data_IF_067433598576
#
_entry.id   IF_067433598576
#
_cell.length_a   1.000
_cell.length_b   1.000
_cell.length_c   1.000
_cell.angle_alpha   90.00
_cell.angle_beta   90.00
_cell.angle_gamma   90.00
#
_symmetry.space_group_name_H-M   'P 1'
#
loop_
_entity.id
_entity.type
_entity.pdbx_description
1 polymer ?
#
# COMPACT_ATOMS: atom_id res chain seq x y z
N UNK A 1 -21.47 18.05 -6.03
CA UNK A 1 -21.28 17.46 -6.72
C UNK A 1 -20.22 16.09 -6.92
N UNK A 2 -19.17 16.31 -6.61
CA UNK A 2 -18.44 14.80 -6.50
C UNK A 2 -18.65 13.78 -5.21
N UNK A 3 -18.72 14.91 -4.03
CA UNK A 3 -19.20 14.28 -2.87
C UNK A 3 -20.80 14.10 -2.87
N UNK A 4 -21.49 14.29 -3.52
CA UNK A 4 -23.39 13.57 -3.11
C UNK A 4 -22.64 12.34 -4.17
N UNK A 5 -22.22 12.15 -5.28
CA UNK A 5 -21.72 11.29 -5.66
C UNK A 5 -21.00 10.32 -4.93
N UNK A 6 -20.05 10.23 -4.34
CA UNK A 6 -19.09 9.52 -3.47
C UNK A 6 -20.55 8.61 -2.51
N UNK A 7 -21.41 9.80 -1.78
CA UNK A 7 -22.08 9.78 -0.96
C UNK A 7 -23.43 8.08 -1.74
N UNK A 8 -23.60 8.60 -2.66
CA UNK A 8 -24.58 7.12 -3.19
C UNK A 8 -24.05 6.40 -3.00
N UNK A 9 -22.49 6.16 -3.80
CA UNK A 9 -21.80 4.77 -4.20
C UNK A 9 -21.27 4.56 -2.79
N UNK A 10 -21.16 5.22 -1.70
CA UNK A 10 -21.27 4.66 -0.26
C UNK A 10 -22.72 3.68 0.48
N UNK A 11 -23.55 4.51 0.57
CA UNK A 11 -24.92 4.21 0.55
C UNK A 11 -24.96 2.80 -0.25
N UNK A 12 -24.97 2.57 -1.60
CA UNK A 12 -25.13 1.44 -2.10
C UNK A 12 -24.23 0.55 -1.82
N UNK A 13 -22.78 0.33 -1.45
CA UNK A 13 -21.68 -0.22 -1.19
C UNK A 13 -22.33 -0.50 0.31
N UNK A 14 -23.05 -0.30 1.12
CA UNK A 14 -23.50 -0.22 2.76
C UNK A 14 -24.55 -0.92 2.48
N UNK A 15 -25.13 -0.97 1.80
CA UNK A 15 -27.07 -1.80 1.65
C UNK A 15 -26.78 -2.77 0.95
N UNK A 16 -25.74 -3.09 -0.06
CA UNK A 16 -25.53 -4.16 -1.19
C UNK A 16 -24.28 -5.26 -0.22
N UNK A 17 -23.41 -4.95 0.52
CA UNK A 17 -22.21 -5.35 1.18
C UNK A 17 -22.27 -5.25 2.66
N UNK A 18 -22.72 -5.15 2.91
CA UNK A 18 -22.72 -4.77 4.69
C UNK A 18 -22.12 -5.32 5.86
N UNK A 19 -22.26 -6.63 5.16
CA UNK A 19 -20.91 -7.82 5.98
C UNK A 19 -20.18 -8.16 5.48
N UNK A 20 -19.71 -7.43 4.63
CA UNK A 20 -18.00 -7.13 3.75
C UNK A 20 -17.27 -6.25 4.02
N UNK A 21 -18.33 -5.18 4.02
CA UNK A 21 -17.69 -4.14 4.51
C UNK A 21 -16.90 -3.76 6.26
N UNK A 22 -15.58 -3.12 6.70
CA UNK A 22 -15.34 -3.07 8.25
C UNK A 22 -15.48 -2.04 8.26
N UNK A 23 -14.97 -1.15 7.82
CA UNK A 23 -15.54 0.88 7.80
C UNK A 23 -15.31 1.19 6.34
N UNK A 24 -16.19 2.35 5.78
CA UNK A 24 -15.97 3.05 5.13
C UNK A 24 -15.77 4.89 5.23
N UNK A 25 -15.23 5.49 5.00
CA UNK A 25 -15.08 6.52 4.98
C UNK A 25 -14.52 8.11 3.78
N UNK A 26 -15.35 8.96 3.66
CA UNK A 26 -14.99 9.76 2.87
C UNK A 26 -14.21 10.68 3.22
N UNK A 27 -13.32 11.06 2.17
CA UNK A 27 -12.04 12.17 2.57
C UNK A 27 -11.12 12.41 1.62
N UNK A 28 -11.13 14.00 1.69
CA UNK A 28 -10.36 14.57 0.47
C UNK A 28 -10.83 13.79 -0.87
N UNK A 29 -12.21 13.75 -1.14
CA UNK A 29 -12.90 14.01 -2.03
C UNK A 29 -12.55 12.22 -2.90
N UNK A 30 -12.11 11.63 -2.03
CA UNK A 30 -12.49 9.94 -2.28
C UNK A 30 -12.93 9.29 -1.04
N UNK A 31 -13.22 8.41 -1.52
CA UNK A 31 -14.14 7.19 -0.95
C UNK A 31 -13.08 6.10 -0.27
N UNK A 32 -13.00 6.33 1.02
CA UNK A 32 -12.32 4.58 1.55
C UNK A 32 -12.72 3.65 2.44
N UNK A 33 -12.34 2.19 2.06
CA UNK A 33 -13.38 1.16 2.12
C UNK A 33 -12.18 0.23 3.28
N UNK A 34 -12.73 0.05 4.05
CA UNK A 34 -11.53 -0.84 4.54
C UNK A 34 -12.24 -2.73 4.66
N UNK A 35 -11.65 -3.65 4.42
CA UNK A 35 -12.38 -4.98 4.02
C UNK A 35 -11.29 -5.82 4.41
N UNK A 36 -12.32 -7.64 4.73
CA UNK A 36 -11.20 -8.21 4.73
C UNK A 36 -10.50 -9.07 3.77
N UNK A 37 -9.94 -9.21 3.60
CA UNK A 37 -9.16 -10.34 2.40
C UNK A 37 -9.39 -11.10 1.38
N UNK A 38 -11.01 -12.16 2.58
CA UNK A 38 -11.35 -13.08 1.93
C UNK A 38 -12.37 -12.33 1.34
N UNK A 39 -12.79 -11.24 1.61
CA UNK A 39 -14.13 -10.56 0.89
C UNK A 39 -13.28 -9.76 -0.63
N UNK A 40 -12.31 -9.43 -0.59
CA UNK A 40 -11.49 -8.80 -1.89
C UNK A 40 -12.33 -8.88 -3.49
N UNK A 41 -12.58 -10.57 -3.55
CA UNK A 41 -12.76 -10.78 -5.25
C UNK A 41 -14.10 -10.21 -5.11
N UNK A 42 -15.15 -10.57 -4.45
CA UNK A 42 -16.16 -10.30 -4.30
C UNK A 42 -16.95 -8.59 -4.32
N UNK A 43 -16.04 -7.76 -3.81
CA UNK A 43 -16.33 -6.62 -3.70
C UNK A 43 -15.74 -5.79 -4.61
N UNK A 44 -14.57 -6.26 -4.91
CA UNK A 44 -14.11 -5.74 -6.22
C UNK A 44 -14.85 -5.90 -7.64
N UNK A 45 -15.35 -7.28 -7.53
CA UNK A 45 -16.17 -7.84 -8.86
C UNK A 45 -17.34 -6.76 -8.70
N UNK A 46 -18.23 -6.59 -7.43
CA UNK A 46 -19.12 -5.61 -7.66
C UNK A 46 -19.15 -4.21 -7.89
N UNK A 47 -17.88 -3.19 -7.21
CA UNK A 47 -17.81 -2.44 -7.80
C UNK A 47 -16.96 -2.19 -9.23
N UNK A 48 -16.62 -3.06 -9.83
CA UNK A 48 -16.52 -2.96 -11.49
C UNK A 48 -18.08 -3.17 -12.40
N UNK A 49 -18.79 -4.41 -11.76
CA UNK A 49 -20.25 -4.47 -12.37
C UNK A 49 -21.15 -3.65 -11.87
N UNK A 50 -21.29 -3.20 -10.85
CA UNK A 50 -22.79 -2.59 -10.37
C UNK A 50 -22.67 -0.80 -11.00
N UNK A 51 -24.06 -0.57 -11.46
CA UNK A 51 -23.96 0.33 -12.00
C UNK A 51 -24.03 1.83 -11.69
N UNK A 52 -24.35 1.66 -10.21
CA UNK A 52 -24.26 2.79 -9.69
C UNK A 52 -22.59 3.06 -9.23
N UNK A 53 -21.46 2.13 -9.28
CA UNK A 53 -20.31 2.29 -9.07
C UNK A 53 -19.02 2.56 -10.25
N UNK A 54 -19.37 1.42 -11.18
CA UNK A 54 -18.61 1.45 -12.22
C UNK A 54 -17.10 1.70 -12.44
N UNK A 55 -16.44 1.07 -11.43
CA UNK A 55 -14.78 1.02 -10.86
C UNK A 55 -14.21 0.40 -11.87
N UNK A 56 -14.22 0.72 -13.08
CA UNK A 56 -13.88 -0.09 -14.73
C UNK A 56 -11.91 0.01 -14.60
N UNK A 57 -11.61 0.96 -13.80
CA UNK A 57 -9.96 1.44 -14.21
C UNK A 57 -9.29 1.02 -12.53
N UNK A 58 -8.43 -0.04 -13.00
CA UNK A 58 -7.35 -0.50 -11.27
C UNK A 58 -6.36 0.94 -11.88
N UNK A 59 -6.12 1.71 -10.79
CA UNK A 59 -5.16 3.29 -11.44
C UNK A 59 -3.78 2.20 -10.73
N UNK A 60 -3.85 1.80 -9.23
CA UNK A 60 -2.63 1.02 -9.13
C UNK A 60 -3.12 0.18 -7.50
N UNK A 61 -1.76 -0.80 -7.50
CA UNK A 61 -1.41 -1.32 -6.38
C UNK A 61 -0.59 -1.28 -5.11
N UNK A 62 -0.83 -0.26 -4.06
CA UNK A 62 0.33 -0.01 -3.13
C UNK A 62 0.69 -0.78 -2.16
N UNK A 63 1.60 -1.53 -2.00
CA UNK A 63 2.07 -2.17 -0.36
C UNK A 63 2.09 -0.75 0.81
N UNK A 64 2.05 -1.42 2.23
CA UNK A 64 2.23 -0.18 2.93
C UNK A 64 2.99 -1.69 3.69
N UNK A 65 3.88 -1.27 4.91
CA UNK A 65 4.75 -1.87 6.10
C UNK A 65 4.79 -0.94 7.33
N UNK A 66 3.87 -1.11 8.20
CA UNK A 66 3.26 -0.84 9.37
C UNK A 66 4.23 -1.83 10.59
N UNK A 67 5.51 -1.96 10.64
CA UNK A 67 5.95 -2.83 11.91
C UNK A 67 5.56 -3.38 13.18
N UNK A 68 5.03 -1.87 13.81
CA UNK A 68 4.44 -2.06 15.13
C UNK A 68 3.13 -2.50 15.60
N UNK A 69 2.42 -2.96 13.92
CA UNK A 69 0.77 -3.57 13.94
C UNK A 69 1.03 -4.92 14.14
N UNK A 70 0.13 -5.25 14.37
CA UNK A 70 -0.51 -6.97 14.58
C UNK A 70 -0.50 -7.43 12.86
N UNK A 71 -1.22 -6.03 12.18
CA UNK A 71 -1.71 -6.51 10.72
C UNK A 71 -0.55 -5.83 10.59
N UNK A 72 0.84 -6.24 10.57
CA UNK A 72 1.77 -5.16 9.35
C UNK A 72 1.42 -4.89 8.29
N UNK A 73 1.03 -5.58 7.40
CA UNK A 73 1.24 -4.79 6.17
C UNK A 73 -0.10 -4.54 5.64
N UNK A 74 -0.44 -3.34 4.97
CA UNK A 74 -1.63 -3.13 4.29
C UNK A 74 -1.78 -2.92 2.28
N UNK A 75 -1.91 -3.57 2.02
CA UNK A 75 -2.45 -3.47 0.49
C UNK A 75 -3.60 -2.21 0.29
N UNK A 76 -3.57 -1.75 -0.32
CA UNK A 76 -4.26 -0.06 -1.08
C UNK A 76 -4.13 0.06 -2.47
N UNK A 77 -5.74 -0.62 -2.92
CA UNK A 77 -6.03 -0.92 -3.95
C UNK A 77 -6.78 0.67 -4.95
N UNK A 78 -6.40 1.28 -5.37
CA UNK A 78 -6.72 2.00 -6.20
C UNK A 78 -7.45 2.17 -7.81
N UNK A 79 -8.81 2.62 -7.62
CA UNK A 79 -9.89 2.37 -8.66
C UNK A 79 -10.26 4.00 -9.24
N UNK A 80 -10.75 4.03 -10.42
CA UNK A 80 -11.36 4.74 -11.38
C UNK A 80 -12.55 4.58 -11.64
N UNK A 81 -13.50 5.47 -11.39
CA UNK A 81 -14.93 5.16 -12.37
C UNK A 81 -14.55 6.69 -13.15
N UNK A 82 -14.51 6.26 -14.59
CA UNK A 82 -14.60 7.60 -15.62
C UNK A 82 -16.29 8.32 -15.72
N UNK A 83 -16.90 6.82 -15.74
CA UNK A 83 -18.23 7.67 -16.20
C UNK A 83 -18.40 8.53 -15.15
N UNK A 84 -18.54 8.22 -13.71
CA UNK A 84 -18.84 8.87 -12.71
C UNK A 84 -18.17 10.27 -11.71
N UNK A 85 -16.81 10.17 -12.70
CA UNK A 85 -15.16 11.07 -12.46
C UNK A 85 -15.44 10.92 -11.11
N UNK A 86 -15.04 9.60 -10.35
CA UNK A 86 -15.00 9.54 -8.82
C UNK A 86 -13.66 8.49 -8.95
N UNK A 87 -13.15 8.38 -6.91
CA UNK A 87 -11.89 7.61 -7.05
C UNK A 87 -12.71 6.90 -5.59
N UNK A 88 -11.71 5.81 -5.52
CA UNK A 88 -11.78 4.88 -4.14
C UNK A 88 -10.75 3.92 -4.01
N UNK A 89 -10.65 4.28 -2.63
CA UNK A 89 -9.66 3.39 -1.98
C UNK A 89 -9.84 2.36 -1.52
N UNK A 90 -9.78 1.04 -1.79
CA UNK A 90 -9.81 -0.54 -0.86
C UNK A 90 -8.68 -0.75 -0.42
N UNK A 91 -8.89 -0.89 1.04
CA UNK A 91 -7.57 -1.08 1.67
C UNK A 91 -7.64 -2.42 2.74
N UNK A 92 -6.73 -3.35 2.71
CA UNK A 92 -6.67 -4.62 3.15
C UNK A 92 -5.95 -4.41 4.15
N UNK A 93 -5.69 -4.69 5.57
CA UNK A 93 -4.82 -5.30 6.73
C UNK A 93 -4.39 -6.61 6.71
N UNK A 94 -3.30 -7.23 6.67
CA UNK A 94 -3.29 -8.94 7.55
C UNK A 94 -1.86 -8.80 7.49
N UNK A 95 -1.37 -10.06 8.24
CA UNK A 95 -0.16 -10.45 8.68
C UNK A 95 1.00 -10.85 7.74
N UNK A 96 1.77 -11.13 7.78
CA UNK A 96 3.42 -11.15 7.25
C UNK A 96 3.16 -12.69 6.55
N UNK A 97 2.65 -13.07 7.27
CA UNK A 97 2.45 -14.78 6.00
C UNK A 97 1.29 -15.22 5.92
N UNK A 98 0.47 -14.31 5.48
CA UNK A 98 -1.04 -14.78 4.71
C UNK A 98 -0.72 -14.10 3.59
N UNK A 99 -1.43 -14.79 2.92
CA UNK A 99 -1.48 -15.11 0.83
C UNK A 99 -3.15 -14.42 1.02
N UNK A 100 -2.63 -13.42 0.14
CA UNK A 100 -4.15 -12.46 -0.62
C UNK A 100 -4.38 -13.17 -1.74
N UNK A 101 -5.80 -13.13 -2.42
CA UNK A 101 -5.88 -13.47 -3.59
C UNK A 101 -5.33 -12.16 -4.92
N UNK A 102 -5.20 -12.97 -5.68
CA UNK A 102 -4.95 -12.26 -6.77
C UNK A 102 -6.13 -11.53 -7.72
N UNK A 103 -6.26 -10.37 -8.04
CA UNK A 103 -7.44 -9.93 -8.75
C UNK A 103 -7.07 -9.70 -10.47
N UNK A 104 -5.76 -10.16 -10.87
CA UNK A 104 -5.26 -10.24 -12.31
C UNK A 104 -6.68 -10.89 -13.10
N UNK A 105 -7.51 -11.64 -12.81
CA UNK A 105 -8.73 -12.56 -13.62
C UNK A 105 -9.73 -11.27 -13.58
N UNK A 106 -10.06 -10.26 -13.09
CA UNK A 106 -10.88 -9.06 -12.98
C UNK A 106 -9.90 -8.42 -13.85
N UNK A 107 -9.77 -7.55 -13.45
CA UNK A 107 -8.11 -6.59 -14.29
C UNK A 107 -7.17 -7.27 -14.65
N UNK A 108 -6.82 -7.44 -15.83
CA UNK A 108 -5.77 -7.45 -15.75
C UNK A 108 -3.62 -6.81 -15.43
N UNK A 109 -4.33 -5.41 -15.75
CA UNK A 109 -3.20 -4.70 -15.11
C UNK A 109 -2.93 -4.68 -13.53
N UNK A 110 -3.47 -5.69 -12.95
CA UNK A 110 -2.90 -6.06 -11.33
C UNK A 110 -1.61 -6.80 -11.82
N UNK A 111 -1.53 -7.55 -12.90
CA UNK A 111 -0.36 -8.33 -13.10
C UNK A 111 1.26 -7.77 -12.51
N UNK A 112 1.02 -7.11 -13.20
CA UNK A 112 2.54 -6.01 -12.46
C UNK A 112 2.70 -5.73 -11.61
N UNK A 113 1.34 -4.75 -10.95
CA UNK A 113 1.04 -4.32 -9.70
C UNK A 113 1.21 -5.15 -8.61
N UNK A 114 0.97 -6.24 -8.70
CA UNK A 114 0.96 -7.17 -7.82
C UNK A 114 1.93 -8.13 -7.65
N UNK A 115 3.09 -8.32 -8.87
CA UNK A 115 4.32 -7.92 -8.67
C UNK A 115 5.25 -7.58 -8.71
N UNK A 116 5.21 -5.98 -8.61
CA UNK A 116 5.89 -5.14 -7.69
C UNK A 116 5.81 -5.35 -6.30
N UNK A 117 4.63 -5.58 -5.75
CA UNK A 117 4.29 -5.10 -4.32
C UNK A 117 4.92 -6.79 -3.82
N UNK A 118 4.96 -7.91 -4.47
CA UNK A 118 5.63 -9.40 -4.13
C UNK A 118 7.01 -8.91 -4.09
N UNK A 119 7.24 -8.03 -5.25
CA UNK A 119 9.27 -7.78 -5.20
C UNK A 119 9.74 -7.07 -3.89
N UNK A 120 8.71 -5.77 -3.55
CA UNK A 120 9.06 -5.07 -2.76
C UNK A 120 8.80 -5.40 -1.12
N UNK A 121 8.09 -5.82 -1.18
CA UNK A 121 6.95 -6.56 0.59
C UNK A 121 7.04 -7.89 0.69
N UNK A 122 7.48 -8.48 -0.54
CA UNK A 122 7.09 -10.42 -0.02
C UNK A 122 5.71 -10.64 0.18
N UNK A 123 4.95 -9.83 -0.28
CA UNK A 123 3.38 -10.16 -0.44
C UNK A 123 2.92 -10.95 -1.23
N UNK A 124 2.51 -12.29 -1.01
CA UNK A 124 2.03 -13.69 -1.90
C UNK A 124 0.84 -13.31 -2.14
N UNK A 125 0.42 -13.55 -3.62
CA UNK A 125 -1.06 -13.21 -3.85
C UNK A 125 -1.10 -14.67 -4.97
N UNK A 126 -2.33 -15.55 -4.27
CA UNK A 126 -2.95 -16.56 -4.86
C UNK A 126 -3.07 -16.62 -6.06
N UNK A 127 -3.01 -17.79 -6.30
CA UNK A 127 -3.72 -17.32 -8.70
C UNK A 127 -3.75 -16.60 -9.02
N UNK A 128 -1.72 -15.29 -8.89
CA UNK A 128 -1.11 -14.95 -9.60
C UNK A 128 -0.27 -15.47 -11.03
N UNK A 129 -1.09 -15.54 -12.21
CA UNK A 129 -0.62 -16.48 -13.57
C UNK A 129 0.88 -16.65 -13.56
N UNK A 130 1.81 -15.96 -13.25
CA UNK A 130 3.41 -15.85 -13.11
C UNK A 130 4.06 -14.43 -11.96
N UNK A 131 4.15 -15.28 -10.51
CA UNK A 131 4.50 -14.38 -9.74
C UNK A 131 6.18 -14.27 -9.34
N UNK A 132 6.70 -13.53 -10.27
CA UNK A 132 8.31 -13.53 -10.00
C UNK A 132 8.73 -11.92 -10.02
N UNK A 133 9.78 -11.50 -9.65
CA UNK A 133 10.30 -10.33 -9.25
C UNK A 133 10.64 -9.77 -10.46
N UNK A 134 10.18 -8.56 -10.22
CA UNK A 134 10.10 -7.09 -11.49
C UNK A 134 11.15 -6.13 -11.72
N UNK A 135 11.31 -5.80 -10.32
CA UNK A 135 12.14 -4.41 -10.12
C UNK A 135 13.35 -4.76 -9.65
N UNK A 136 13.78 -5.92 -9.02
CA UNK A 136 15.33 -6.17 -8.20
C UNK A 136 15.88 -7.16 -8.91
N UNK A 137 17.20 -7.02 -9.10
CA UNK A 137 18.07 -8.08 -10.00
C UNK A 137 18.06 -9.18 -10.16
N UNK A 138 18.14 -10.44 -10.84
CA UNK A 138 18.36 -11.34 -10.69
C UNK A 138 19.02 -12.12 -8.83
N UNK A 139 18.80 -12.59 -8.45
CA UNK A 139 19.24 -13.19 -6.89
C UNK A 139 19.26 -12.27 -5.91
N UNK A 140 18.20 -11.22 -6.20
CA UNK A 140 18.52 -10.36 -5.20
C UNK A 140 17.83 -10.77 -3.85
N UNK A 141 18.53 -10.65 -2.90
CA UNK A 141 17.77 -11.32 -1.57
C UNK A 141 16.74 -10.13 -0.81
N UNK A 142 15.56 -10.29 -0.12
CA UNK A 142 15.06 -9.97 0.76
C UNK A 142 14.01 -8.47 0.11
N UNK A 143 13.68 -7.37 0.54
CA UNK A 143 12.38 -7.28 0.07
C UNK A 143 12.77 -5.92 0.17
N UNK A 144 12.72 -4.43 -0.05
CA UNK A 144 13.83 -3.28 -0.32
C UNK A 144 12.70 -2.61 0.50
N UNK A 145 11.30 -2.37 0.20
CA UNK A 145 10.22 -1.35 0.69
C UNK A 145 10.14 -1.93 2.48
N UNK A 146 10.84 -2.83 2.58
CA UNK A 146 10.18 -3.22 4.12
C UNK A 146 11.01 -2.22 5.20
N UNK A 147 10.28 -1.72 6.09
CA UNK A 147 10.89 -1.15 7.05
C UNK A 147 12.03 -1.74 7.84
N UNK A 148 12.29 -3.20 7.95
CA UNK A 148 13.43 -3.69 8.61
C UNK A 148 14.75 -4.12 7.29
N UNK A 149 14.49 -3.90 6.58
CA UNK A 149 15.24 -3.86 5.36
C UNK A 149 16.54 -2.79 4.98
N UNK A 150 17.94 -2.51 5.27
CA UNK A 150 18.49 -1.76 5.59
C UNK A 150 18.48 -0.85 4.40
N UNK A 151 18.52 0.47 4.43
CA UNK A 151 18.88 1.42 3.68
C UNK A 151 19.63 1.54 2.04
N UNK A 152 20.96 1.15 2.90
CA UNK A 152 22.18 0.74 1.75
C UNK A 152 21.79 -0.50 1.08
N UNK A 153 21.41 -1.49 1.92
CA UNK A 153 21.14 -3.06 1.08
C UNK A 153 22.07 -3.70 1.71
N UNK A 154 22.47 -4.41 1.02
CA UNK A 154 23.81 -5.98 1.88
C UNK A 154 24.77 -5.68 0.34
N UNK A 155 24.56 -5.64 -0.57
CA UNK A 155 25.54 -5.74 -1.60
C UNK A 155 25.38 -4.32 -2.56
N UNK A 156 26.32 -4.02 -3.28
CA UNK A 156 26.22 -3.01 -4.26
C UNK A 156 26.89 -3.56 -5.46
N UNK A 157 26.65 -3.10 -6.78
CA UNK A 157 26.71 -3.37 -7.83
C UNK A 157 27.64 -2.29 -8.44
N UNK A 158 28.96 -2.91 -8.72
CA UNK A 158 29.87 -1.15 -10.07
C UNK A 158 30.17 -2.35 -10.87
N UNK A 159 30.76 -2.09 -11.98
CA UNK A 159 31.57 -2.47 -13.11
C UNK A 159 33.06 -2.24 -12.87
N UNK A 160 33.96 -3.39 -13.18
CA UNK A 160 35.16 -4.03 -12.70
C UNK A 160 35.73 -3.19 -14.26
N UNK A 161 36.36 -1.69 -14.18
CA UNK A 161 37.28 -2.17 -15.39
C UNK A 161 38.11 -3.19 -16.00
N UNK A 162 38.67 -4.01 -15.28
CA UNK A 162 39.81 -4.66 -14.94
C UNK A 162 39.49 -6.23 -15.36
N UNK A 163 38.40 -6.47 -14.98
CA UNK A 163 37.42 -7.63 -15.33
C UNK A 163 36.52 -7.63 -16.73
N UNK A 164 36.03 -6.34 -17.35
CA UNK A 164 35.32 -5.72 -18.09
C UNK A 164 33.84 -6.39 -17.69
N UNK A 165 33.28 -6.66 -16.49
CA UNK A 165 32.03 -7.09 -16.19
C UNK A 165 31.39 -6.17 -14.98
N UNK A 166 30.03 -6.25 -14.92
CA UNK A 166 29.85 -5.92 -13.43
C UNK A 166 30.15 -7.20 -12.72
N UNK A 167 30.09 -6.48 -11.13
CA UNK A 167 30.90 -7.40 -10.21
C UNK A 167 29.29 -6.82 -8.69
N UNK A 168 29.43 -7.92 -8.23
CA UNK A 168 28.61 -7.67 -6.80
C UNK A 168 29.82 -7.68 -5.92
N UNK A 169 29.43 -6.84 -4.49
CA UNK A 169 30.26 -6.48 -3.58
C UNK A 169 29.73 -6.39 -2.23
N UNK A 170 29.74 -6.95 -1.12
CA UNK A 170 29.25 -6.49 0.19
C UNK A 170 29.56 -4.85 0.17
N UNK A 171 28.65 -3.87 0.88
CA UNK A 171 28.52 -2.54 1.05
C UNK A 171 29.75 -2.49 1.87
N UNK A 172 30.42 -1.54 1.74
CA UNK A 172 31.45 -0.67 2.56
C UNK A 172 31.13 0.87 2.71
N UNK A 173 30.65 1.44 3.56
CA UNK A 173 30.60 2.61 3.82
C UNK A 173 31.86 3.16 4.01
N UNK A 174 32.60 4.43 3.77
CA UNK A 174 33.31 5.07 3.82
C UNK A 174 33.33 5.94 5.27
N UNK A 175 31.82 6.11 5.44
CA UNK A 175 31.18 7.17 6.59
C UNK A 175 29.91 6.19 6.87
N UNK A 176 30.08 6.30 8.47
CA UNK A 176 28.64 5.55 9.31
C UNK A 176 27.25 6.15 8.71
N UNK A 177 26.64 5.49 8.71
CA UNK A 177 25.23 6.26 8.51
C UNK A 177 25.23 7.08 10.16
N UNK A 178 24.75 8.35 9.63
CA UNK A 178 24.45 9.43 10.74
C UNK A 178 22.63 9.16 10.80
N UNK A 179 22.53 8.97 12.05
CA UNK A 179 21.01 8.42 12.58
C UNK A 179 20.80 10.65 12.94
N UNK A 180 20.04 11.47 11.77
CA UNK A 180 19.77 12.64 12.49
C UNK A 180 18.80 12.75 13.21
N UNK A 181 18.25 14.03 13.97
CA UNK A 181 17.24 14.46 14.84
C UNK A 181 16.77 15.33 13.58
N UNK A 182 16.13 15.37 12.65
CA UNK A 182 15.46 15.91 12.05
C UNK A 182 14.28 17.40 12.98
N UNK A 183 13.83 16.75 14.07
CA UNK A 183 13.61 17.71 14.81
C UNK A 183 14.12 18.92 15.28
N UNK A 184 13.60 20.23 14.85
CA UNK A 184 14.79 21.76 15.43
C UNK A 184 14.37 21.55 16.97
N UNK A 185 15.46 21.52 17.63
CA UNK A 185 15.74 21.26 18.79
C UNK A 185 14.87 22.69 19.72
N UNK A 186 14.87 23.71 18.89
CA UNK A 186 14.01 24.94 19.18
C UNK A 186 12.32 24.93 19.19
N UNK A 187 12.38 24.69 18.26
CA UNK A 187 10.92 24.81 17.55
C UNK A 187 9.71 23.07 17.99
N UNK A 188 10.26 22.04 17.28
CA UNK A 188 9.70 20.81 17.26
C UNK A 188 9.19 20.32 18.99
N UNK A 189 10.05 21.25 19.97
CA UNK A 189 10.03 20.39 21.15
C UNK A 189 8.33 21.43 21.97
N UNK A 190 8.71 22.43 21.25
CA UNK A 190 7.38 23.61 21.66
C UNK A 190 6.16 22.92 20.70
N UNK A 191 6.38 22.62 19.42
CA UNK A 191 5.44 22.50 18.37
C UNK A 191 4.44 21.10 19.56
N UNK A 192 5.57 20.10 19.34
CA UNK A 192 4.95 18.92 19.93
C UNK A 192 3.97 19.15 21.66
N UNK A 193 4.61 19.75 22.64
CA UNK A 193 3.98 20.39 23.92
C UNK A 193 2.72 21.42 23.54
N UNK A 194 2.35 21.85 22.19
CA UNK A 194 0.77 22.39 22.03
C UNK A 194 -0.04 20.80 21.90
N UNK A 195 0.73 20.50 20.78
CA UNK A 195 -0.44 19.31 20.45
C UNK A 195 -0.83 18.55 21.50
N UNK A 196 0.14 18.02 22.53
CA UNK A 196 -0.20 17.39 23.85
C UNK A 196 -0.90 17.60 24.28
N UNK A 197 -1.08 19.04 24.90
CA UNK A 197 -1.94 20.39 25.56
C UNK A 197 -3.35 19.83 24.95
N UNK A 198 -3.65 20.14 23.41
CA UNK A 198 -4.84 20.12 22.99
C UNK A 198 -5.58 18.70 22.89
N UNK A 199 -4.52 17.38 23.12
CA UNK A 199 -5.10 16.74 23.01
C UNK A 199 -5.61 15.85 24.58
N UNK A 200 -5.25 16.94 25.56
CA UNK A 200 -5.41 16.23 27.19
C UNK A 200 -6.47 17.48 27.34
N UNK A 201 -6.65 18.26 26.54
CA UNK A 201 -8.22 19.55 26.92
C UNK A 201 -9.20 18.89 26.37
N UNK A 202 -9.11 18.66 24.96
CA UNK A 202 -10.28 17.48 24.06
C UNK A 202 -10.58 16.87 24.64
N UNK A 203 -10.46 15.66 25.75
CA UNK A 203 -10.20 14.46 26.77
C UNK A 203 -10.82 14.46 27.65
N UNK A 204 -10.93 16.16 28.20
CA UNK A 204 -11.41 16.62 29.41
C UNK A 204 -12.83 17.16 29.09
N UNK A 205 -13.24 17.51 27.89
CA UNK A 205 -14.89 18.02 27.60
C UNK A 205 -15.16 17.13 26.94
#
# INVERSE_FOLDING_TARGET
MILEKLQIIEKTINSELSSKIQNSIIKYDELLIEINDKDLIDVIQFLKSNDNCKFRQLIDIAGVDYPEDEKRFELVYLFLSHELNTRIKLLIKFQIDQVINSITKIFPSANWMEREVFDMYGIKFKNHPDLRRILTDYGFKGHPLRKDFPLTGFNEVRYSEKDKKVIYEPVKLEQNYRNFDFESPWEGTNYIKEIKKKDQDDKKN
#
